data_IF_377889177204
#
_entry.id   IF_377889177204
#
_cell.length_a   1.000
_cell.length_b   1.000
_cell.length_c   1.000
_cell.angle_alpha   90.00
_cell.angle_beta   90.00
_cell.angle_gamma   90.00
#
_symmetry.space_group_name_H-M   'P 1'
#
loop_
_entity.id
_entity.type
_entity.pdbx_description
1 polymer ?
#
# COMPACT_ATOMS: atom_id res chain seq x y z
N UNK A 1 -67.07 54.96 3.20
CA UNK A 1 -68.07 54.88 2.25
C UNK A 1 -67.64 54.20 1.03
N UNK A 2 -67.68 52.48 0.77
CA UNK A 2 -68.02 52.37 -0.20
C UNK A 2 -66.44 52.27 -0.89
N UNK A 3 -66.37 50.70 -1.43
CA UNK A 3 -66.68 49.57 -1.88
C UNK A 3 -65.45 48.65 -2.50
N UNK A 4 -65.13 47.51 -1.90
CA UNK A 4 -65.73 45.93 -2.17
C UNK A 4 -64.71 46.36 -3.65
N UNK A 5 -63.41 45.32 -4.36
CA UNK A 5 -63.73 44.24 -5.33
C UNK A 5 -63.04 43.31 -4.77
N UNK A 6 -63.04 42.10 -5.06
CA UNK A 6 -62.89 40.92 -5.07
C UNK A 6 -62.09 40.84 -6.54
N UNK A 7 -60.78 40.38 -6.65
CA UNK A 7 -60.80 39.26 -8.09
C UNK A 7 -59.66 38.34 -7.98
N UNK A 8 -60.13 37.28 -7.18
CA UNK A 8 -59.18 35.69 -8.05
C UNK A 8 -58.67 35.83 -9.26
N UNK A 9 -58.03 34.99 -9.44
CA UNK A 9 -57.48 33.77 -10.61
C UNK A 9 -56.35 34.15 -10.63
N UNK A 10 -55.32 33.71 -10.86
CA UNK A 10 -55.30 32.52 -11.30
C UNK A 10 -54.08 31.43 -11.25
N UNK A 11 -54.15 30.04 -10.54
CA UNK A 11 -53.25 29.15 -10.17
C UNK A 11 -52.10 29.33 -11.34
N UNK A 12 -50.48 29.32 -10.87
CA UNK A 12 -49.77 28.40 -11.48
C UNK A 12 -48.84 27.91 -10.75
N UNK A 13 -48.86 26.27 -10.40
CA UNK A 13 -48.27 25.35 -10.14
C UNK A 13 -47.20 25.03 -11.25
N UNK A 14 -46.30 26.21 -11.32
CA UNK A 14 -44.64 25.34 -11.41
C UNK A 14 -44.10 24.36 -10.58
N UNK A 15 -44.34 23.56 -10.78
CA UNK A 15 -43.60 22.18 -9.87
C UNK A 15 -42.17 22.10 -10.52
N UNK A 16 -40.81 23.12 -10.48
CA UNK A 16 -40.08 22.53 -11.20
C UNK A 16 -39.73 21.34 -9.56
N UNK A 17 -40.10 20.27 -11.13
CA UNK A 17 -39.04 19.10 -10.89
C UNK A 17 -37.06 19.64 -10.76
N UNK A 18 -36.76 20.05 -9.38
CA UNK A 18 -35.87 19.66 -9.21
C UNK A 18 -35.25 17.96 -8.88
N UNK A 19 -35.23 17.52 -10.00
CA UNK A 19 -34.59 16.26 -10.13
C UNK A 19 -33.00 16.31 -9.38
N UNK A 20 -33.08 16.12 -8.16
CA UNK A 20 -31.50 16.01 -7.69
C UNK A 20 -30.76 15.35 -8.44
N UNK A 21 -29.84 15.62 -9.20
CA UNK A 21 -29.00 15.13 -9.65
C UNK A 21 -28.01 14.77 -8.28
N UNK A 22 -27.69 13.76 -7.48
CA UNK A 22 -27.03 13.26 -6.89
C UNK A 22 -25.46 13.61 -7.45
N UNK A 23 -24.49 14.14 -7.36
CA UNK A 23 -23.69 13.66 -7.70
C UNK A 23 -22.96 12.31 -7.47
N UNK A 24 -23.01 11.34 -8.38
CA UNK A 24 -22.51 10.32 -8.32
C UNK A 24 -20.97 10.47 -7.71
N UNK A 25 -20.99 10.60 -6.11
CA UNK A 25 -19.54 10.33 -5.52
C UNK A 25 -19.96 9.05 -5.59
N UNK A 26 -18.79 8.54 -6.78
CA UNK A 26 -18.37 7.10 -7.17
C UNK A 26 -17.99 6.76 -5.22
N UNK A 27 -18.79 5.79 -4.83
CA UNK A 27 -18.23 5.31 -3.73
C UNK A 27 -17.39 4.51 -3.75
N UNK A 28 -15.99 5.46 -4.11
CA UNK A 28 -14.71 4.74 -3.49
C UNK A 28 -14.51 4.30 -1.88
N UNK A 29 -15.74 3.30 -1.68
CA UNK A 29 -15.45 2.61 -0.74
C UNK A 29 -14.52 1.36 -0.70
N UNK A 30 -13.55 1.83 -0.09
CA UNK A 30 -12.08 0.57 -0.17
C UNK A 30 -12.68 -0.48 0.07
N UNK A 31 -12.31 -1.52 -0.70
CA UNK A 31 -12.57 -2.50 -0.30
C UNK A 31 -12.86 -3.12 0.96
N UNK A 32 -13.61 -3.65 1.56
CA UNK A 32 -13.36 -3.78 3.44
C UNK A 32 -12.15 -4.61 3.51
N UNK A 33 -11.23 -5.15 2.77
CA UNK A 33 -10.02 -5.62 3.26
C UNK A 33 -9.28 -4.53 4.14
N UNK A 34 -9.17 -3.11 3.33
CA UNK A 34 -8.48 -1.81 3.23
C UNK A 34 -9.25 -1.24 4.87
N UNK A 35 -10.86 -1.54 4.89
CA UNK A 35 -11.02 -0.70 6.62
C UNK A 35 -10.44 -1.20 7.41
N UNK A 36 -9.68 -2.64 7.93
CA UNK A 36 -7.94 -2.88 9.10
C UNK A 36 -7.36 -1.71 9.08
N UNK A 37 -6.84 -1.48 7.50
CA UNK A 37 -5.48 -0.54 7.27
C UNK A 37 -6.06 0.73 7.42
N UNK A 38 -7.51 1.27 7.46
CA UNK A 38 -7.59 2.46 7.83
C UNK A 38 -7.42 2.56 9.70
N UNK A 39 -7.27 2.00 10.55
CA UNK A 39 -6.98 2.00 12.11
C UNK A 39 -5.44 1.97 11.84
N UNK A 40 -4.52 1.00 11.16
CA UNK A 40 -3.13 0.63 11.27
C UNK A 40 -2.49 1.41 9.76
N UNK A 41 -1.28 2.14 10.04
CA UNK A 41 -0.30 2.77 8.86
C UNK A 41 0.30 1.50 8.51
N UNK A 42 0.08 1.61 7.06
CA UNK A 42 1.36 0.69 6.64
C UNK A 42 3.00 0.84 6.89
N UNK A 43 2.91 0.60 7.96
CA UNK A 43 4.85 1.00 8.31
C UNK A 43 5.67 0.48 7.69
N UNK A 44 6.86 1.08 6.24
CA UNK A 44 7.39 0.57 5.78
C UNK A 44 9.26 0.89 6.10
N UNK A 45 9.86 -0.26 6.93
CA UNK A 45 10.76 -0.34 7.66
C UNK A 45 11.88 -0.41 7.00
N UNK A 46 13.24 1.21 6.53
CA UNK A 46 14.08 1.08 5.61
C UNK A 46 15.32 1.24 6.99
N UNK A 47 16.76 0.85 6.68
CA UNK A 47 17.88 1.12 7.44
C UNK A 47 18.14 2.77 7.05
N UNK A 48 18.74 3.13 8.30
CA UNK A 48 18.99 4.55 8.28
C UNK A 48 20.53 4.70 7.67
N UNK A 49 21.78 4.12 8.21
CA UNK A 49 22.57 4.12 7.68
C UNK A 49 23.02 3.54 6.21
N UNK A 50 21.88 3.79 5.58
CA UNK A 50 22.21 3.34 3.78
C UNK A 50 21.06 4.39 3.31
N UNK A 51 22.19 5.46 2.79
CA UNK A 51 21.36 6.74 2.40
C UNK A 51 19.95 6.30 0.77
N UNK A 52 20.89 5.28 0.32
CA UNK A 52 20.46 4.76 -1.06
C UNK A 52 18.46 4.18 -0.68
N UNK A 53 18.84 3.03 0.53
CA UNK A 53 17.67 2.53 1.11
C UNK A 53 16.77 3.76 1.49
N UNK A 54 17.20 4.64 2.13
CA UNK A 54 16.33 5.43 2.77
C UNK A 54 15.84 6.45 1.36
N UNK A 55 16.13 6.69 0.60
CA UNK A 55 15.74 7.36 -0.71
C UNK A 55 14.62 6.32 -1.20
N UNK A 56 14.81 4.95 -1.22
CA UNK A 56 13.84 4.14 -1.96
C UNK A 56 12.53 4.06 -0.79
N UNK A 57 12.81 4.06 -0.33
CA UNK A 57 11.43 3.77 1.11
C UNK A 57 11.03 5.35 1.17
N UNK A 58 11.45 6.29 0.96
CA UNK A 58 10.78 7.34 0.88
C UNK A 58 9.67 7.23 -0.31
N UNK A 59 10.92 7.03 -1.73
CA UNK A 59 9.60 6.94 -3.00
C UNK A 59 8.68 6.36 -2.45
N UNK A 60 8.93 4.86 -2.45
CA UNK A 60 7.88 4.23 -1.91
C UNK A 60 6.69 4.75 -1.09
N UNK A 61 6.51 5.22 -0.37
CA UNK A 61 5.99 5.79 0.61
C UNK A 61 5.03 7.28 -0.04
N UNK A 62 6.11 7.51 -0.81
CA UNK A 62 5.15 8.76 -1.36
C UNK A 62 4.44 8.42 -2.70
N UNK A 63 4.39 7.77 -3.41
CA UNK A 63 3.83 6.87 -4.55
C UNK A 63 2.52 6.12 -3.71
N UNK A 64 2.81 5.12 -2.59
CA UNK A 64 2.02 4.84 -1.92
C UNK A 64 0.68 5.79 -1.68
N UNK A 65 1.08 6.98 -0.60
CA UNK A 65 0.75 7.89 -0.04
C UNK A 65 -0.54 8.36 -1.17
N UNK A 66 0.00 9.13 -2.35
CA UNK A 66 -0.66 9.24 -3.42
C UNK A 66 -1.36 8.33 -4.35
N UNK A 67 -1.39 7.11 -4.45
CA UNK A 67 -1.47 6.35 -5.52
C UNK A 67 -2.08 5.50 -4.44
N UNK A 68 -2.16 5.34 -3.73
CA UNK A 68 -3.12 4.16 -2.74
C UNK A 68 -3.05 4.82 -1.10
N UNK A 69 -3.89 5.85 -1.27
CA UNK A 69 -3.99 6.59 0.04
C UNK A 69 -4.92 5.78 1.34
N UNK A 70 -5.23 5.15 1.18
CA UNK A 70 -6.36 4.03 2.18
C UNK A 70 -5.14 3.10 2.89
N UNK A 71 -4.10 2.74 2.50
CA UNK A 71 -2.92 2.27 2.71
C UNK A 71 -2.28 2.93 4.44
N UNK A 72 -2.36 4.37 4.49
CA UNK A 72 -1.66 5.38 5.32
C UNK A 72 -0.35 4.91 5.48
N UNK A 73 0.44 4.83 3.96
CA UNK A 73 1.70 4.41 4.17
C UNK A 73 2.64 5.36 4.79
N UNK A 74 3.61 4.63 5.65
CA UNK A 74 4.65 6.28 6.76
C UNK A 74 6.05 5.29 6.66
N UNK A 75 7.16 5.64 6.69
CA UNK A 75 8.56 5.45 6.78
C UNK A 75 8.94 5.43 8.48
N UNK A 76 9.22 4.15 8.45
CA UNK A 76 9.54 3.91 10.27
C UNK A 76 11.56 3.71 9.40
N UNK A 77 12.23 3.97 10.35
CA UNK A 77 13.45 3.92 10.49
C UNK A 77 14.27 2.81 11.45
N UNK A 78 15.28 1.99 10.90
CA UNK A 78 15.94 0.97 12.04
C UNK A 78 17.18 1.67 11.88
N UNK A 79 18.16 1.47 12.85
CA UNK A 79 19.63 1.79 12.64
C UNK A 79 20.61 1.09 11.61
N UNK A 80 20.19 0.08 11.34
CA UNK A 80 20.67 -0.72 10.26
C UNK A 80 19.99 -2.05 9.79
N UNK A 81 20.28 -3.09 8.69
CA UNK A 81 19.92 -3.81 8.28
C UNK A 81 19.58 -4.84 9.49
N UNK A 82 20.45 -5.39 9.90
CA UNK A 82 20.08 -6.17 11.35
C UNK A 82 19.27 -5.68 12.51
N UNK A 83 19.36 -4.32 12.56
CA UNK A 83 17.57 -3.93 13.50
C UNK A 83 16.38 -4.44 12.66
N UNK A 84 16.46 -3.78 11.24
CA UNK A 84 15.35 -4.29 10.27
C UNK A 84 15.25 -5.79 10.00
N UNK A 85 16.19 -6.79 10.66
CA UNK A 85 15.82 -8.39 10.22
C UNK A 85 15.21 -8.40 11.72
N UNK A 86 15.70 -7.87 12.88
CA UNK A 86 14.88 -8.17 14.08
C UNK A 86 13.21 -7.86 14.38
N UNK A 87 13.03 -6.87 13.91
CA UNK A 87 11.60 -5.82 12.98
C UNK A 87 10.86 -6.86 13.10
N UNK A 88 11.55 -7.14 11.65
CA UNK A 88 10.59 -8.31 10.68
C UNK A 88 10.41 -9.84 11.74
N UNK A 89 11.35 -10.03 12.65
CA UNK A 89 11.36 -11.82 12.74
C UNK A 89 10.77 -11.71 14.42
N UNK A 90 10.75 -10.62 15.07
CA UNK A 90 10.07 -10.25 16.13
C UNK A 90 7.98 -10.33 15.53
N UNK A 91 7.83 -9.78 14.61
CA UNK A 91 6.55 -8.99 14.42
C UNK A 91 6.36 -8.24 14.96
N UNK A 92 7.34 -6.75 14.92
CA UNK A 92 7.13 -5.72 15.03
C UNK A 92 7.05 -4.96 13.78
N UNK A 93 7.62 -5.47 12.59
CA UNK A 93 6.74 -5.25 11.34
C UNK A 93 6.83 -5.57 10.19
N UNK A 94 6.00 -5.40 9.64
CA UNK A 94 4.87 -6.12 8.58
C UNK A 94 5.77 -6.59 7.53
N UNK A 95 6.35 -5.09 6.87
CA UNK A 95 6.95 -4.69 6.02
C UNK A 95 8.37 -3.97 5.68
N UNK A 96 9.38 -4.22 4.90
CA UNK A 96 10.19 -3.92 5.21
C UNK A 96 11.06 -3.65 3.58
N UNK A 97 11.47 -2.82 3.75
CA UNK A 97 12.99 -2.39 2.23
C UNK A 97 14.46 -2.94 2.96
N UNK A 98 14.90 -3.95 2.38
CA UNK A 98 16.55 -4.28 2.56
C UNK A 98 17.11 -4.54 0.67
N UNK A 99 18.31 -4.75 0.98
CA UNK A 99 19.34 -4.95 0.05
C UNK A 99 19.12 -6.46 -0.27
N UNK A 100 19.10 -7.05 -1.42
CA UNK A 100 18.59 -8.65 -2.05
C UNK A 100 19.12 -9.14 -0.78
N UNK A 101 20.94 -9.22 -0.80
CA UNK A 101 21.76 -9.80 -0.24
C UNK A 101 21.27 -9.74 1.41
N UNK A 102 20.73 -8.81 1.88
CA UNK A 102 20.34 -9.00 3.51
C UNK A 102 19.26 -9.42 3.57
N UNK A 103 17.90 -9.71 2.91
CA UNK A 103 17.01 -10.37 2.90
C UNK A 103 17.51 -11.85 2.67
N UNK A 104 18.06 -12.10 1.50
CA UNK A 104 18.12 -13.95 1.78
C UNK A 104 19.22 -14.15 2.50
N UNK A 105 20.37 -13.08 3.00
CA UNK A 105 21.06 -13.75 4.50
C UNK A 105 20.10 -13.68 5.47
N UNK A 106 18.97 -12.90 5.88
CA UNK A 106 17.70 -13.39 6.86
C UNK A 106 17.19 -14.59 6.43
N UNK A 107 17.19 -14.50 5.68
CA UNK A 107 16.32 -15.98 5.18
C UNK A 107 16.65 -17.14 5.14
N UNK A 108 18.08 -17.74 5.38
CA UNK A 108 18.62 -18.68 4.92
C UNK A 108 19.69 -18.36 6.74
N UNK A 109 19.35 -17.81 7.65
CA UNK A 109 20.03 -17.37 8.66
C UNK A 109 21.26 -17.27 8.73
N UNK A 110 21.71 -16.44 7.45
CA UNK A 110 23.55 -15.81 7.33
C UNK A 110 23.83 -14.56 8.30
N UNK A 111 25.08 -14.83 8.76
CA UNK A 111 25.47 -13.45 8.93
C UNK A 111 25.00 -12.10 8.48
N UNK A 112 24.74 -11.12 8.68
CA UNK A 112 24.59 -11.00 10.15
C UNK A 112 23.68 -11.32 10.63
N UNK A 113 22.74 -12.51 10.23
CA UNK A 113 21.57 -13.02 10.84
C UNK A 113 21.83 -14.13 11.17
N UNK A 114 22.83 -15.02 11.56
CA UNK A 114 22.98 -16.46 12.15
C UNK A 114 22.65 -16.66 13.49
N UNK A 115 21.83 -15.79 14.20
CA UNK A 115 21.33 -15.58 15.55
C UNK A 115 19.71 -15.74 15.64
N UNK A 116 19.30 -14.84 14.17
CA UNK A 116 17.87 -14.85 13.69
C UNK A 116 17.60 -16.36 12.78
N UNK A 117 17.03 -16.91 13.52
CA UNK A 117 16.38 -18.31 13.12
C UNK A 117 14.73 -18.54 12.56
N UNK A 118 14.82 -18.64 11.79
CA UNK A 118 13.46 -19.24 10.56
C UNK A 118 12.98 -18.34 10.26
N UNK A 119 13.47 -16.77 9.94
CA UNK A 119 12.16 -15.67 9.65
C UNK A 119 11.81 -15.94 7.99
N UNK A 120 10.65 -16.19 8.14
CA UNK A 120 9.56 -16.66 7.19
C UNK A 120 9.46 -15.35 6.25
N UNK A 121 10.11 -15.07 4.97
CA UNK A 121 9.97 -14.01 4.49
C UNK A 121 9.22 -14.05 3.13
N UNK A 122 9.05 -13.03 2.58
CA UNK A 122 7.93 -13.26 1.27
C UNK A 122 8.35 -12.08 0.42
N UNK A 123 9.02 -11.69 -0.74
CA UNK A 123 8.85 -10.47 -1.49
C UNK A 123 7.73 -10.03 -1.99
N UNK A 124 7.33 -8.85 -2.07
CA UNK A 124 6.62 -8.26 -2.76
C UNK A 124 7.06 -7.74 -4.33
N UNK A 125 7.96 -6.85 -3.90
CA UNK A 125 8.74 -6.13 -5.56
C UNK A 125 9.82 -6.30 -5.41
N UNK A 126 10.82 -6.13 -6.91
CA UNK A 126 12.20 -6.15 -6.34
C UNK A 126 12.46 -4.38 -7.38
N UNK A 127 13.82 -3.70 -6.51
CA UNK A 127 14.30 -2.50 -7.22
C UNK A 127 15.84 -2.57 -7.74
N UNK A 128 15.97 -3.64 -8.59
CA UNK A 128 17.23 -3.72 -8.84
C UNK A 128 17.70 -3.92 -7.47
N UNK A 129 19.08 -3.42 -6.72
CA UNK A 129 19.70 -4.21 -5.29
C UNK A 129 18.84 -4.17 -4.17
N UNK A 130 17.28 -3.75 -4.62
CA UNK A 130 16.74 -3.96 -3.28
C UNK A 130 15.20 -4.84 -3.64
N UNK A 131 14.87 -5.00 -1.98
CA UNK A 131 13.79 -5.61 -2.37
C UNK A 131 12.47 -5.57 -1.17
N UNK A 132 11.55 -5.16 -1.52
CA UNK A 132 10.65 -5.14 -0.69
C UNK A 132 9.93 -6.07 -0.36
N UNK A 133 10.53 -6.92 1.02
CA UNK A 133 9.94 -8.07 1.72
C UNK A 133 8.82 -7.99 2.82
N UNK A 134 8.19 -9.02 3.29
CA UNK A 134 7.35 -8.56 4.23
C UNK A 134 6.99 -10.08 4.74
N UNK A 135 5.96 -10.10 5.77
CA UNK A 135 6.13 -11.56 6.70
C UNK A 135 4.92 -12.63 5.54
N UNK A 136 5.02 -13.69 5.80
CA UNK A 136 3.65 -14.63 5.21
C UNK A 136 2.79 -14.16 5.21
N UNK A 137 2.18 -13.64 6.90
CA UNK A 137 0.74 -13.74 7.23
C UNK A 137 0.39 -11.87 6.30
N UNK A 138 1.11 -11.55 6.05
CA UNK A 138 0.98 -10.06 5.67
C UNK A 138 -0.29 -10.37 4.21
N UNK A 139 -1.20 -9.66 4.45
CA UNK A 139 -2.61 -10.01 3.47
C UNK A 139 -2.26 -10.15 1.74
N UNK A 140 -2.89 -11.14 1.19
CA UNK A 140 -2.21 -11.06 -0.20
C UNK A 140 -2.80 -10.28 -0.81
N UNK A 141 -4.02 -9.57 -0.55
CA UNK A 141 -4.91 -8.08 -1.13
C UNK A 141 -3.77 -7.14 -1.21
N UNK A 142 -3.41 -6.92 0.16
CA UNK A 142 -2.51 -5.65 0.62
C UNK A 142 -1.37 -5.98 -0.78
N UNK A 143 -0.18 -7.11 -0.35
CA UNK A 143 0.57 -7.27 -1.04
C UNK A 143 0.34 -7.43 -3.19
N UNK A 144 -1.08 -7.65 -3.20
CA UNK A 144 -1.13 -7.22 -4.77
C UNK A 144 -1.24 -5.99 -4.82
N UNK A 145 -2.54 -4.97 -4.12
CA UNK A 145 -2.35 -3.58 -3.92
C UNK A 145 -0.70 -2.53 -4.06
N UNK A 146 -0.17 -2.98 -3.08
CA UNK A 146 0.96 -2.83 -3.24
C UNK A 146 1.98 -2.69 -4.42
N UNK A 147 2.01 -4.02 -4.94
CA UNK A 147 2.56 -4.72 -6.07
C UNK A 147 2.22 -3.76 -7.28
N UNK A 148 1.11 -3.90 -7.66
CA UNK A 148 0.26 -3.21 -8.34
C UNK A 148 0.54 -1.74 -8.64
N UNK A 149 0.57 -0.86 -7.22
CA UNK A 149 0.39 0.45 -7.35
C UNK A 149 1.76 1.11 -7.70
N UNK A 150 3.14 0.17 -6.82
CA UNK A 150 4.53 0.71 -7.05
C UNK A 150 4.94 0.33 -8.82
N UNK A 151 4.38 -0.93 -9.59
CA UNK A 151 4.45 -1.13 -10.70
C UNK A 151 3.95 -0.38 -11.80
N UNK A 152 2.49 0.39 -12.05
CA UNK A 152 1.64 1.10 -12.55
C UNK A 152 2.67 2.22 -12.18
N UNK A 153 3.22 3.37 -11.07
CA UNK A 153 3.61 4.29 -10.88
C UNK A 153 5.34 4.30 -11.01
N UNK A 154 5.76 3.25 -11.80
CA UNK A 154 7.50 2.65 -11.70
C UNK A 154 8.06 4.22 -12.37
N UNK A 155 7.70 5.24 -12.83
CA UNK A 155 8.75 6.62 -13.09
C UNK A 155 8.61 7.56 -12.04
N UNK A 156 8.12 7.19 -10.84
CA UNK A 156 8.15 7.92 -9.85
C UNK A 156 9.11 7.26 -8.98
N UNK A 157 9.92 5.98 -9.19
CA UNK A 157 10.59 5.14 -8.37
C UNK A 157 11.94 5.46 -8.56
N UNK A 158 12.82 5.32 -8.09
CA UNK A 158 14.58 5.56 -8.31
C UNK A 158 14.82 4.43 -9.13
N UNK A 159 14.58 3.38 -8.95
CA UNK A 159 14.64 2.16 -10.20
C UNK A 159 13.01 1.68 -9.88
N UNK A 160 12.86 1.50 -11.32
CA UNK A 160 11.35 0.57 -11.42
C UNK A 160 11.08 -0.75 -10.62
N UNK A 161 9.90 -0.97 -10.15
CA UNK A 161 9.48 -1.99 -9.61
C UNK A 161 9.09 -3.08 -10.95
N UNK A 162 9.62 -4.20 -9.84
CA UNK A 162 9.24 -5.32 -10.87
C UNK A 162 9.24 -6.73 -10.39
N UNK A 163 8.70 -7.91 -10.73
CA UNK A 163 7.90 -8.82 -10.17
C UNK A 163 9.46 -9.55 -9.64
N UNK A 164 9.05 -10.18 -8.24
CA UNK A 164 10.27 -10.53 -7.15
C UNK A 164 10.73 -11.42 -7.64
N UNK A 165 11.91 -12.38 -7.84
CA UNK A 165 12.64 -13.01 -8.16
C UNK A 165 13.88 -13.55 -7.22
N UNK A 166 14.08 -14.66 -6.88
CA UNK A 166 15.70 -14.14 -5.95
C UNK A 166 15.02 -15.42 -4.71
N UNK A 167 16.28 -16.10 -4.00
CA UNK A 167 16.42 -17.09 -2.91
C UNK A 167 14.80 -16.77 -1.78
N UNK A 168 14.66 -15.90 -1.28
CA UNK A 168 13.14 -15.60 -0.83
C UNK A 168 12.13 -15.56 -1.87
N UNK A 169 10.97 -16.57 -1.18
CA UNK A 169 10.11 -16.68 -2.29
C UNK A 169 9.08 -15.75 -2.24
N UNK A 170 8.55 -15.18 -3.25
CA UNK A 170 7.33 -14.14 -3.74
C UNK A 170 6.16 -13.76 -2.96
N UNK A 171 5.26 -13.58 -2.49
CA UNK A 171 4.00 -13.04 -1.97
C UNK A 171 3.03 -13.82 -3.42
N UNK A 172 2.07 -14.39 -2.53
CA UNK A 172 1.49 -15.26 -3.53
C UNK A 172 0.19 -13.79 -3.81
N UNK A 173 -0.09 -12.46 -2.76
CA UNK A 173 -0.81 -11.82 -3.67
C UNK A 173 0.34 -10.83 -4.71
N UNK A 174 1.23 -10.49 -4.55
CA UNK A 174 2.19 -9.89 -5.60
C UNK A 174 2.28 -11.31 -6.87
N UNK A 175 3.16 -12.48 -7.04
CA UNK A 175 2.72 -12.95 -7.88
C UNK A 175 1.89 -13.30 -8.70
N UNK A 176 -0.26 -13.06 -7.92
CA UNK A 176 -0.99 -13.02 -8.73
C UNK A 176 -1.16 -11.61 -9.57
N UNK A 177 -0.42 -10.73 -8.91
CA UNK A 177 -0.62 -9.39 -9.43
C UNK A 177 0.31 -9.28 -10.93
N UNK A 178 1.46 -10.02 -11.07
CA UNK A 178 2.39 -10.21 -11.94
C UNK A 178 2.11 -10.90 -12.93
N UNK A 179 1.62 -12.04 -13.11
CA UNK A 179 0.99 -12.72 -13.52
C UNK A 179 -0.22 -12.45 -14.50
N UNK A 180 -1.10 -11.16 -14.31
CA UNK A 180 -1.87 -10.28 -14.77
C UNK A 180 -3.45 -11.28 -13.72
N UNK A 181 -3.40 -12.14 -12.74
CA UNK A 181 -4.50 -12.97 -12.04
C UNK A 181 -5.32 -11.35 -11.77
N UNK A 182 -6.47 -12.18 -10.88
CA UNK A 182 -7.38 -11.31 -10.16
C UNK A 182 -6.79 -11.28 -8.36
N UNK A 183 -7.13 -10.26 -7.94
CA UNK A 183 -6.86 -10.00 -6.66
C UNK A 183 -7.11 -11.12 -5.39
N UNK A 184 -6.61 -11.72 -4.95
CA UNK A 184 -6.68 -12.78 -3.94
C UNK A 184 -7.89 -12.38 -2.75
N UNK A 185 -8.24 -12.87 -2.47
CA UNK A 185 -8.98 -12.46 -1.58
C UNK A 185 -8.42 -12.70 0.03
#
# INVERSE_FOLDING_TARGET
MKRRTLLTLGAGMAASMLTGLKPAAADLEPDGQWLIYRRYSLLIVGQRDNEIAGAYVGAIVDVLARFLPASRAQLARAADARRVGVLIATNQQDVALMEVESAEALFVGKPPFDDIRDVPLRLIASFGGHVLVCRPDFLASHAYLVAQTLAEHKDALPTPARAPAGVVPAHRGSLAFFAGEAMPS
#
